data_IF_659771674742
#
_entry.id   IF_659771674742
#
_cell.length_a   1.000
_cell.length_b   1.000
_cell.length_c   1.000
_cell.angle_alpha   90.00
_cell.angle_beta   90.00
_cell.angle_gamma   90.00
#
_symmetry.space_group_name_H-M   'P 1'
#
loop_
_entity.id
_entity.type
_entity.pdbx_description
1 polymer ?
#
# COMPACT_ATOMS: atom_id res chain seq x y z
N UNK A 1 6.82 27.19 -12.48
CA UNK A 1 6.80 27.12 -10.94
C UNK A 1 5.42 26.68 -10.18
N UNK A 2 4.34 26.89 -10.88
CA UNK A 2 3.13 26.40 -10.36
C UNK A 2 2.81 24.99 -10.26
N UNK A 3 2.98 24.29 -11.29
CA UNK A 3 3.36 22.75 -11.20
C UNK A 3 4.34 21.84 -10.16
N UNK A 4 5.86 22.77 -9.67
CA UNK A 4 6.46 22.12 -9.15
C UNK A 4 6.05 22.33 -7.22
N UNK A 5 5.35 24.08 -7.24
CA UNK A 5 4.71 23.88 -6.15
C UNK A 5 3.07 23.23 -5.60
N UNK A 6 2.53 22.64 -6.49
CA UNK A 6 1.33 21.50 -6.30
C UNK A 6 2.09 20.55 -5.99
N UNK A 7 2.85 20.08 -6.76
CA UNK A 7 3.78 18.57 -6.40
C UNK A 7 4.26 18.99 -5.17
N UNK A 8 5.24 19.56 -4.43
CA UNK A 8 6.06 19.95 -3.47
C UNK A 8 4.62 19.76 -1.93
N UNK A 9 3.40 20.68 -2.65
CA UNK A 9 2.26 20.69 -1.62
C UNK A 9 1.80 19.12 -1.48
N UNK A 10 1.52 18.74 -2.43
CA UNK A 10 0.92 17.17 -2.56
C UNK A 10 1.54 16.36 -1.62
N UNK A 11 3.41 16.42 -1.89
CA UNK A 11 4.00 15.09 -1.12
C UNK A 11 3.81 15.50 0.24
N UNK A 12 4.12 16.86 0.84
CA UNK A 12 3.95 17.18 1.80
C UNK A 12 2.43 16.71 3.22
N UNK A 13 1.58 16.86 2.10
CA UNK A 13 0.16 16.22 2.47
C UNK A 13 0.26 14.69 2.80
N UNK A 14 1.22 13.88 1.81
CA UNK A 14 1.79 12.33 1.52
C UNK A 14 2.28 12.46 3.10
N UNK A 15 3.30 12.77 3.15
CA UNK A 15 4.01 12.36 4.40
C UNK A 15 3.37 12.39 5.51
N UNK A 16 2.47 13.77 5.71
CA UNK A 16 1.51 13.82 6.92
C UNK A 16 0.38 13.15 7.43
N UNK A 17 0.07 12.89 5.95
CA UNK A 17 -1.19 11.58 6.33
C UNK A 17 -0.73 10.35 5.73
N UNK A 18 0.22 10.06 5.78
CA UNK A 18 1.22 8.46 6.28
C UNK A 18 1.85 8.24 7.64
N UNK A 19 2.06 9.95 8.06
CA UNK A 19 2.86 9.84 9.62
C UNK A 19 1.22 9.01 10.36
N UNK A 20 0.22 9.92 10.14
CA UNK A 20 -1.16 9.72 10.83
C UNK A 20 -1.73 8.36 10.54
N UNK A 21 -1.43 7.83 9.70
CA UNK A 21 -1.73 6.25 9.30
C UNK A 21 -0.67 5.52 10.70
N UNK A 22 0.18 5.89 10.36
CA UNK A 22 1.29 4.35 10.94
C UNK A 22 1.05 5.03 12.42
N UNK A 23 1.08 6.10 12.56
CA UNK A 23 0.67 6.04 14.52
C UNK A 23 -0.43 5.75 14.36
N UNK A 24 -1.63 6.16 14.10
CA UNK A 24 -2.93 5.17 14.09
C UNK A 24 -2.49 3.45 14.14
N UNK A 25 -2.06 3.39 13.15
CA UNK A 25 -2.28 1.62 12.84
C UNK A 25 -1.12 1.14 14.34
N UNK A 26 0.05 1.62 14.65
CA UNK A 26 0.65 1.49 15.98
C UNK A 26 0.05 1.44 17.28
N UNK A 27 -0.75 2.11 17.45
CA UNK A 27 -1.61 2.45 18.94
C UNK A 27 -3.17 1.78 18.56
N UNK A 28 -3.65 1.52 17.45
CA UNK A 28 -4.27 0.47 17.64
C UNK A 28 -4.44 -0.91 18.80
N UNK A 29 -5.32 -0.82 19.38
CA UNK A 29 -5.75 -1.67 20.19
C UNK A 29 -5.95 -3.62 19.94
N UNK A 30 -4.68 -4.45 20.70
CA UNK A 30 -4.74 -5.82 20.38
C UNK A 30 -6.27 -6.48 19.93
N UNK A 31 -6.94 -6.02 19.93
CA UNK A 31 -7.98 -6.86 19.72
C UNK A 31 -8.34 -6.71 18.39
N UNK A 32 -8.16 -5.63 17.48
CA UNK A 32 -8.16 -5.29 16.10
C UNK A 32 -7.38 -5.86 15.02
N UNK A 33 -5.87 -7.09 15.81
CA UNK A 33 -4.87 -7.39 15.26
C UNK A 33 -5.91 -8.79 15.43
N UNK A 34 -4.91 -9.87 14.24
CA UNK A 34 -5.29 -10.82 14.13
C UNK A 34 -4.29 -11.56 13.83
N UNK A 35 -4.70 -13.05 14.00
CA UNK A 35 -3.53 -14.49 13.74
C UNK A 35 -4.72 -15.20 12.99
N UNK A 36 -4.27 -15.04 11.60
CA UNK A 36 -5.17 -15.75 10.28
C UNK A 36 -4.54 -16.72 10.13
N UNK A 37 -5.03 -18.25 10.58
CA UNK A 37 -3.88 -19.26 10.16
C UNK A 37 -4.58 -19.58 8.71
N UNK A 38 -3.48 -20.23 7.43
CA UNK A 38 -2.00 -20.33 8.48
C UNK A 38 -0.80 -19.13 8.54
N UNK A 39 -0.34 -19.39 9.30
CA UNK A 39 0.68 -18.52 9.76
C UNK A 39 1.98 -18.06 8.80
N UNK A 40 2.20 -17.79 7.86
CA UNK A 40 3.05 -18.17 7.16
C UNK A 40 4.77 -17.85 7.63
N UNK A 41 4.56 -17.20 8.59
CA UNK A 41 6.10 -17.01 8.94
C UNK A 41 6.65 -18.13 9.91
N UNK A 42 5.99 -18.94 10.54
CA UNK A 42 6.22 -20.43 11.21
C UNK A 42 7.29 -21.33 10.52
N UNK A 43 7.88 -21.65 10.81
CA UNK A 43 8.99 -22.58 10.28
C UNK A 43 8.50 -23.90 10.74
N UNK A 44 7.90 -24.66 10.34
CA UNK A 44 7.06 -25.68 10.55
C UNK A 44 6.69 -26.37 9.40
N UNK A 45 6.44 -28.07 9.06
CA UNK A 45 6.10 -28.40 8.07
C UNK A 45 4.42 -28.49 8.22
N UNK A 46 3.94 -28.31 9.18
CA UNK A 46 2.39 -28.07 9.50
C UNK A 46 1.70 -26.96 8.65
N UNK A 47 2.59 -26.27 7.87
CA UNK A 47 2.08 -25.32 7.33
C UNK A 47 1.59 -25.66 5.46
N UNK A 48 2.25 -26.94 5.10
CA UNK A 48 1.58 -27.65 4.60
C UNK A 48 0.47 -27.91 4.50
N UNK A 49 -0.29 -28.06 5.57
CA UNK A 49 -1.77 -28.52 5.50
C UNK A 49 -2.45 -27.59 6.59
N UNK A 50 -1.97 -26.44 6.78
CA UNK A 50 -2.41 -25.34 7.54
C UNK A 50 -2.57 -25.57 8.68
N UNK A 51 -1.54 -25.86 9.05
CA UNK A 51 -1.74 -26.40 10.62
C UNK A 51 -0.93 -25.28 11.79
N UNK A 52 -0.46 -25.41 12.72
CA UNK A 52 0.12 -24.41 13.65
C UNK A 52 0.70 -24.81 14.53
N UNK A 53 2.38 -24.07 15.10
CA UNK A 53 2.76 -24.78 16.41
C UNK A 53 1.79 -24.20 17.52
N UNK A 54 0.32 -24.51 17.45
CA UNK A 54 -0.87 -24.11 18.41
C UNK A 54 -0.95 -26.18 18.61
N UNK A 55 -0.62 -26.98 17.30
CA UNK A 55 -1.15 -28.43 17.73
C UNK A 55 0.29 -29.30 18.56
N UNK A 56 1.28 -28.48 18.46
CA UNK A 56 2.06 -28.90 19.65
C UNK A 56 1.96 -28.96 21.33
N UNK A 57 2.04 -30.44 21.41
CA UNK A 57 2.12 -30.77 22.89
C UNK A 57 2.71 -29.59 23.56
N UNK A 58 1.75 -28.71 24.59
CA UNK A 58 2.96 -27.95 25.68
C UNK A 58 3.62 -26.72 24.92
N UNK A 59 2.79 -26.14 23.70
CA UNK A 59 3.60 -25.45 23.05
C UNK A 59 3.76 -23.65 23.72
N UNK A 60 2.78 -23.45 24.74
CA UNK A 60 3.39 -22.37 25.86
C UNK A 60 4.80 -22.31 26.15
N UNK A 61 5.01 -23.49 26.41
CA UNK A 61 6.56 -23.78 27.08
C UNK A 61 7.56 -23.39 26.00
N UNK A 62 7.52 -24.02 24.53
CA UNK A 62 8.54 -23.94 23.76
C UNK A 62 8.96 -22.46 23.22
N UNK A 63 10.46 -22.09 22.50
CA UNK A 63 10.52 -20.61 21.88
C UNK A 63 10.11 -21.07 20.34
N UNK A 64 9.11 -20.33 20.23
CA UNK A 64 8.70 -19.84 18.66
C UNK A 64 9.67 -19.29 17.54
N UNK A 65 10.22 -19.71 16.47
CA UNK A 65 10.94 -19.20 15.79
C UNK A 65 9.95 -18.30 14.59
N UNK A 66 10.04 -17.22 14.52
CA UNK A 66 9.74 -16.23 13.08
C UNK A 66 11.29 -16.17 12.07
N UNK A 67 10.32 -17.02 10.99
CA UNK A 67 11.40 -16.78 9.46
C UNK A 67 10.63 -15.53 8.39
N UNK A 68 11.56 -14.78 8.52
CA UNK A 68 11.45 -13.41 7.65
C UNK A 68 11.66 -13.99 6.55
N UNK A 69 12.37 -15.35 5.95
CA UNK A 69 12.11 -15.92 4.69
C UNK A 69 11.19 -16.34 4.27
N UNK A 70 10.14 -17.15 4.87
CA UNK A 70 9.61 -17.57 5.00
C UNK A 70 7.76 -16.28 4.68
N UNK A 71 7.73 -15.62 5.51
CA UNK A 71 7.11 -14.01 5.42
C UNK A 71 7.25 -13.51 3.92
N UNK A 72 8.60 -12.96 3.18
CA UNK A 72 8.91 -12.48 1.98
C UNK A 72 8.48 -13.71 0.81
N UNK A 73 9.11 -14.68 1.02
CA UNK A 73 8.54 -16.48 -0.24
C UNK A 73 6.85 -16.32 -0.22
N UNK A 74 5.87 -15.86 1.00
CA UNK A 74 4.26 -15.92 0.54
C UNK A 74 3.87 -14.58 0.55
N UNK A 75 4.73 -13.06 1.26
CA UNK A 75 4.02 -11.74 0.69
C UNK A 75 4.41 -11.49 -0.70
N UNK A 76 6.00 -11.29 -1.09
CA UNK A 76 6.23 -10.95 -2.85
C UNK A 76 5.39 -11.67 -3.75
N UNK A 77 5.06 -13.16 -3.71
CA UNK A 77 4.15 -13.44 -4.94
C UNK A 77 2.79 -13.23 -4.31
N UNK A 78 2.22 -12.89 -3.27
CA UNK A 78 1.06 -12.29 -2.88
C UNK A 78 0.57 -10.85 -3.38
N UNK A 79 1.71 -10.19 -2.98
CA UNK A 79 1.47 -8.81 -3.47
C UNK A 79 2.01 -8.32 -4.85
N UNK A 80 2.73 -8.85 -5.38
CA UNK A 80 3.32 -8.24 -6.67
C UNK A 80 2.42 -9.27 -8.19
N UNK A 81 1.83 -10.85 -7.56
CA UNK A 81 1.77 -11.58 -8.60
C UNK A 81 -0.18 -11.64 -8.12
N UNK A 82 -0.65 -10.95 -7.43
CA UNK A 82 -2.07 -11.39 -6.64
C UNK A 82 -2.67 -12.68 -6.89
N UNK A 83 -1.46 -13.38 -5.81
CA UNK A 83 -1.63 -14.74 -5.88
C UNK A 83 -2.82 -15.27 -5.68
N UNK A 84 -3.74 -14.82 -4.61
CA UNK A 84 -4.67 -14.73 -3.66
C UNK A 84 -6.14 -14.90 -5.48
N UNK A 85 -5.56 -13.84 -5.99
CA UNK A 85 -6.90 -13.69 -7.05
C UNK A 85 -6.17 -14.80 -8.21
N UNK A 86 -5.49 -14.94 -8.34
CA UNK A 86 -4.96 -16.54 -8.96
C UNK A 86 -5.54 -17.89 -8.83
N UNK A 87 -5.69 -17.83 -7.82
CA UNK A 87 -6.03 -19.61 -7.13
C UNK A 87 -7.57 -19.06 -7.35
N UNK A 88 -8.08 -17.74 -6.67
CA UNK A 88 -9.50 -17.83 -6.08
C UNK A 88 -10.73 -17.73 -7.23
N UNK A 89 -9.88 -16.13 -7.85
CA UNK A 89 -10.89 -15.84 -9.07
C UNK A 89 -10.10 -15.41 -10.30
N UNK A 90 -9.73 -16.55 -11.02
CA UNK A 90 -8.65 -16.09 -12.21
C UNK A 90 -9.41 -15.37 -13.55
N UNK A 91 -10.66 -14.84 -13.08
CA UNK A 91 -11.22 -14.29 -14.20
C UNK A 91 -11.18 -12.47 -13.57
N UNK A 92 -11.27 -12.52 -12.69
CA UNK A 92 -10.91 -11.07 -11.83
C UNK A 92 -9.27 -11.08 -11.98
N UNK A 93 -8.76 -11.54 -11.84
CA UNK A 93 -6.91 -11.77 -12.29
C UNK A 93 -6.50 -11.14 -13.26
N UNK A 94 -7.14 -11.54 -14.37
CA UNK A 94 -6.77 -10.88 -15.94
C UNK A 94 -6.84 -9.32 -15.89
N UNK A 95 -7.84 -9.09 -15.18
CA UNK A 95 -7.83 -7.61 -15.02
C UNK A 95 -7.10 -6.70 -13.88
N UNK A 96 -7.40 -7.11 -12.89
CA UNK A 96 -6.24 -6.82 -11.55
C UNK A 96 -4.83 -6.79 -12.18
N UNK A 97 -4.77 -7.91 -12.57
CA UNK A 97 -2.98 -7.75 -12.61
C UNK A 97 -2.57 -6.79 -13.42
N UNK A 98 -2.81 -6.66 -14.74
CA UNK A 98 -2.29 -5.38 -15.43
C UNK A 98 -2.22 -3.98 -14.53
N UNK A 99 -3.41 -3.86 -14.34
CA UNK A 99 -3.89 -2.56 -13.27
C UNK A 99 -2.62 -2.41 -11.98
N UNK A 100 -2.61 -3.40 -11.26
CA UNK A 100 -1.43 -3.62 -10.36
C UNK A 100 -0.20 -3.22 -11.00
N UNK A 101 0.45 -3.90 -11.71
CA UNK A 101 1.78 -4.28 -12.06
C UNK A 101 1.71 -3.11 -13.15
N UNK A 102 0.95 -2.06 -13.79
CA UNK A 102 1.17 -1.02 -14.09
C UNK A 102 1.59 0.28 -13.24
N UNK A 103 0.87 0.31 -12.11
CA UNK A 103 1.09 1.17 -11.05
C UNK A 103 2.69 0.20 -10.39
N UNK A 104 2.94 -0.23 -10.64
CA UNK A 104 4.22 -1.08 -10.02
C UNK A 104 5.13 -0.56 -10.72
N UNK A 105 4.70 -0.69 -11.88
CA UNK A 105 5.57 -0.48 -12.84
C UNK A 105 6.18 1.69 -12.77
N UNK A 106 4.88 2.28 -13.03
CA UNK A 106 5.27 3.73 -12.59
C UNK A 106 5.64 3.76 -11.52
N UNK A 107 5.68 3.23 -10.12
CA UNK A 107 6.82 3.42 -9.25
C UNK A 107 8.05 3.36 -9.58
N UNK A 108 8.21 2.01 -9.79
CA UNK A 108 9.60 1.87 -10.68
C UNK A 108 10.08 2.80 -11.57
N UNK A 109 9.37 3.81 -12.25
CA UNK A 109 9.88 4.48 -13.64
C UNK A 109 9.91 5.57 -12.54
N UNK A 110 9.27 6.18 -11.50
CA UNK A 110 9.55 7.21 -11.01
C UNK A 110 11.32 7.36 -9.89
N UNK A 111 10.89 5.71 -8.97
CA UNK A 111 12.49 5.94 -8.62
C UNK A 111 13.59 5.77 -9.74
N UNK A 112 13.48 5.43 -10.47
CA UNK A 112 14.43 5.40 -11.80
C UNK A 112 14.54 6.69 -12.07
N UNK A 113 13.52 7.67 -12.42
CA UNK A 113 13.89 8.80 -12.43
C UNK A 113 14.30 9.86 -11.69
N UNK A 114 14.27 9.88 -10.08
CA UNK A 114 15.05 10.05 -9.13
C UNK A 114 16.40 9.68 -9.27
N UNK A 115 16.61 8.27 -9.37
CA UNK A 115 17.96 7.89 -9.76
C UNK A 115 19.01 8.79 -10.48
N UNK A 116 18.37 8.45 -11.86
CA UNK A 116 18.62 9.71 -13.25
C UNK A 116 18.97 10.89 -12.88
N UNK A 117 17.92 11.69 -12.13
CA UNK A 117 18.51 12.87 -11.15
C UNK A 117 19.46 13.21 -10.35
N UNK A 118 19.85 12.18 -9.38
CA UNK A 118 20.70 12.51 -8.24
C UNK A 118 21.92 12.03 -9.15
N UNK A 119 22.02 10.96 -10.24
CA UNK A 119 23.36 11.01 -11.05
C UNK A 119 23.79 12.11 -11.58
N UNK A 120 22.46 12.92 -12.71
CA UNK A 120 23.54 13.92 -13.09
C UNK A 120 23.84 14.92 -12.05
N UNK A 121 23.09 15.26 -10.75
CA UNK A 121 23.59 15.99 -9.68
C UNK A 121 25.28 15.99 -9.30
N UNK A 122 25.38 14.38 -8.74
CA UNK A 122 26.73 13.95 -8.63
C UNK A 122 27.61 13.99 -9.87
N UNK A 123 27.48 13.78 -10.98
CA UNK A 123 28.27 13.70 -12.04
C UNK A 123 28.53 14.72 -13.12
N UNK A 124 27.04 15.21 -13.26
CA UNK A 124 27.12 16.13 -14.36
C UNK A 124 26.35 15.28 -15.57
N UNK A 125 25.70 16.54 -16.58
CA UNK A 125 25.09 15.76 -17.75
C UNK A 125 26.21 14.97 -18.51
N UNK A 126 27.15 15.61 -18.41
CA UNK A 126 28.26 14.95 -19.54
C UNK A 126 28.25 13.36 -19.06
N UNK A 127 28.37 13.42 -17.97
CA UNK A 127 28.68 11.52 -17.08
C UNK A 127 27.37 10.97 -17.41
N UNK A 128 26.00 11.13 -17.38
CA UNK A 128 25.13 10.27 -17.89
C UNK A 128 24.80 10.34 -19.09
N UNK A 129 25.27 11.42 -20.25
CA UNK A 129 24.46 11.25 -21.22
C UNK A 129 25.92 10.26 -22.08
N UNK A 130 27.09 10.54 -22.00
CA UNK A 130 28.22 9.73 -22.56
C UNK A 130 28.42 8.24 -21.87
N UNK A 131 27.67 7.93 -20.73
CA UNK A 131 28.39 6.59 -20.06
C UNK A 131 27.11 5.28 -20.39
N UNK A 132 27.87 4.12 -20.74
CA UNK A 132 27.25 3.26 -20.94
C UNK A 132 25.83 2.85 -19.52
N UNK A 133 25.72 3.30 -18.69
CA UNK A 133 25.16 3.42 -17.41
C UNK A 133 23.97 4.28 -17.62
N UNK A 134 24.35 5.69 -18.18
CA UNK A 134 23.34 6.81 -18.76
C UNK A 134 22.25 6.16 -20.01
N UNK A 135 22.87 5.45 -20.67
CA UNK A 135 21.97 4.81 -22.19
C UNK A 135 21.08 3.63 -21.37
N UNK A 136 22.00 2.97 -20.37
CA UNK A 136 20.75 1.67 -20.00
C UNK A 136 19.52 2.20 -19.24
N UNK A 137 20.27 3.11 -18.08
CA UNK A 137 19.30 4.16 -17.24
C UNK A 137 18.05 4.38 -17.75
N UNK A 138 18.37 5.14 -19.09
CA UNK A 138 17.75 5.78 -19.96
C UNK A 138 16.35 5.01 -20.78
N UNK A 139 17.11 3.64 -20.76
CA UNK A 139 16.36 2.81 -21.90
C UNK A 139 15.07 2.10 -20.74
N UNK A 140 15.86 2.01 -19.60
CA UNK A 140 14.64 1.09 -18.57
C UNK A 140 13.86 2.05 -18.31
N UNK A 141 14.05 3.52 -17.81
CA UNK A 141 12.78 4.31 -17.60
C UNK A 141 12.03 4.26 -18.55
N UNK A 142 12.44 4.61 -20.40
CA UNK A 142 11.46 4.31 -21.14
C UNK A 142 10.87 2.82 -21.26
N UNK A 143 11.58 1.81 -21.35
CA UNK A 143 10.71 0.45 -21.18
C UNK A 143 10.07 0.56 -20.34
N UNK A 144 9.85 0.43 -18.84
CA UNK A 144 9.22 0.71 -17.64
C UNK A 144 8.42 1.64 -17.57
N UNK A 145 8.78 2.93 -18.14
CA UNK A 145 7.44 3.90 -18.34
C UNK A 145 6.39 2.92 -19.67
N UNK A 146 6.56 2.78 -20.63
CA UNK A 146 5.62 2.52 -21.51
C UNK A 146 4.96 1.10 -21.37
N UNK A 147 5.81 0.69 -20.80
CA UNK A 147 5.32 -0.75 -20.17
C UNK A 147 4.24 -0.69 -18.81
N UNK A 148 4.59 0.09 -18.14
CA UNK A 148 3.88 0.70 -17.06
C UNK A 148 2.09 1.56 -17.40
N UNK A 149 2.54 2.38 -18.28
CA UNK A 149 1.26 3.42 -18.69
C UNK A 149 0.55 2.35 -19.90
N UNK A 150 0.95 1.46 -20.48
CA UNK A 150 0.08 0.37 -21.57
C UNK A 150 -0.73 -0.50 -20.50
N UNK A 151 0.04 -0.86 -19.80
CA UNK A 151 -0.94 -2.01 -18.86
C UNK A 151 -1.71 -0.99 -17.64
N UNK A 152 -1.31 -0.08 -17.68
CA UNK A 152 -2.27 0.80 -16.54
C UNK A 152 -3.41 1.44 -17.22
N UNK A 153 -3.05 1.23 -18.77
CA UNK A 153 -4.49 2.40 -18.98
C UNK A 153 -5.41 0.38 -19.31
N UNK A 154 -4.73 -0.44 -19.72
CA UNK A 154 -5.48 -1.48 -20.36
C UNK A 154 -6.04 -2.33 -18.76
N UNK A 155 -5.70 -2.22 -17.69
CA UNK A 155 -5.96 -2.83 -16.68
C UNK A 155 -6.79 -1.72 -15.86
N UNK A 156 -6.63 -0.30 -15.78
CA UNK A 156 -7.74 0.55 -15.29
C UNK A 156 -9.28 0.65 -15.78
N UNK A 157 -9.37 0.27 -17.01
CA UNK A 157 -10.88 0.52 -18.25
C UNK A 157 -11.05 -1.13 -17.95
N UNK A 158 -10.04 -1.89 -17.88
CA UNK A 158 -10.42 -3.85 -17.74
C UNK A 158 -11.32 -3.80 -16.32
N UNK A 159 -10.39 -3.40 -14.97
CA UNK A 159 -11.02 -3.20 -14.00
C UNK A 159 -12.71 -2.27 -13.76
N UNK A 160 -12.74 -1.09 -14.40
CA UNK A 160 -13.56 -0.32 -14.58
C UNK A 160 -14.89 -1.11 -15.41
N UNK A 161 -14.43 -1.38 -16.42
CA UNK A 161 -16.00 -2.22 -17.09
C UNK A 161 -16.28 -3.10 -16.36
N UNK A 162 -15.37 -4.09 -15.73
CA UNK A 162 -15.94 -5.43 -15.01
C UNK A 162 -16.10 -5.20 -13.54
N UNK A 163 -16.15 -4.19 -13.49
CA UNK A 163 -17.27 -3.70 -12.01
C UNK A 163 -18.51 -2.79 -12.39
N UNK A 164 -18.22 -2.81 -13.70
CA UNK A 164 -19.61 -2.13 -14.18
C UNK A 164 -20.36 -3.38 -14.68
N UNK A 165 -19.90 -4.08 -15.52
CA UNK A 165 -20.42 -5.45 -15.90
C UNK A 165 -21.36 -6.39 -14.60
N UNK A 166 -20.06 -6.90 -14.14
CA UNK A 166 -20.41 -7.77 -13.12
C UNK A 166 -21.81 -7.16 -11.69
N UNK A 167 -22.37 -7.96 -11.85
CA UNK A 167 -23.59 -7.46 -10.57
C UNK A 167 -23.33 -7.71 -9.16
N UNK A 168 -22.33 -9.00 -8.90
CA UNK A 168 -21.81 -9.09 -7.49
C UNK A 168 -20.76 -8.42 -6.95
N UNK A 169 -20.34 -7.76 -8.03
CA UNK A 169 -18.97 -6.88 -7.73
C UNK A 169 -19.59 -5.06 -7.46
N UNK A 170 -20.87 -4.88 -8.31
CA UNK A 170 -21.83 -3.80 -8.23
C UNK A 170 -22.21 -3.58 -6.78
N UNK A 171 -22.63 -4.79 -6.10
CA UNK A 171 -22.95 -4.70 -4.79
C UNK A 171 -22.13 -5.03 -3.85
N UNK A 172 -21.17 -4.54 -3.89
CA UNK A 172 -19.93 -4.84 -3.26
C UNK A 172 -19.34 -3.29 -3.16
N UNK A 173 -19.59 -2.72 -4.27
CA UNK A 173 -19.09 -1.34 -4.45
C UNK A 173 -19.83 0.18 -4.11
N UNK A 174 -18.79 0.83 -3.46
CA UNK A 174 -19.32 2.55 -3.54
C UNK A 174 -19.25 3.05 -4.26
N UNK A 175 -19.60 4.40 -4.45
CA UNK A 175 -18.91 5.47 -5.27
C UNK A 175 -17.29 5.68 -5.49
N UNK A 176 -16.78 5.65 -3.92
CA UNK A 176 -15.09 5.79 -4.18
C UNK A 176 -14.61 4.61 -4.61
N UNK A 177 -14.83 3.85 -5.05
CA UNK A 177 -14.19 2.42 -5.97
C UNK A 177 -14.60 3.01 -7.55
N UNK A 178 -15.39 3.25 -7.64
CA UNK A 178 -15.55 3.60 -9.05
C UNK A 178 -15.16 5.03 -9.17
N UNK A 179 -14.75 5.78 -7.94
CA UNK A 179 -13.85 7.89 -8.14
C UNK A 179 -12.60 7.04 -8.53
N UNK A 180 -12.11 6.11 -7.69
CA UNK A 180 -10.35 5.99 -7.26
C UNK A 180 -10.13 4.99 -8.69
N UNK A 181 -10.72 4.39 -9.51
CA UNK A 181 -10.43 3.73 -10.37
C UNK A 181 -10.37 4.58 -11.78
N UNK A 182 -11.59 5.72 -12.07
CA UNK A 182 -11.26 6.38 -12.66
C UNK A 182 -10.46 7.67 -12.60
N UNK A 183 -10.28 8.02 -11.67
CA UNK A 183 -9.24 8.75 -11.39
C UNK A 183 -7.21 8.61 -11.66
N UNK A 184 -7.56 7.18 -10.96
CA UNK A 184 -6.06 6.65 -11.87
C UNK A 184 -6.10 6.38 -13.53
N UNK A 185 -6.89 6.33 -13.59
CA UNK A 185 -7.80 6.03 -15.25
C UNK A 185 -6.57 7.22 -15.77
N UNK A 186 -7.70 8.21 -15.32
CA UNK A 186 -7.08 9.60 -16.51
C UNK A 186 -5.68 9.92 -16.17
N UNK A 187 -4.87 9.92 -15.41
CA UNK A 187 -3.35 9.90 -14.71
C UNK A 187 -2.86 9.04 -16.13
N UNK A 188 -2.95 7.50 -15.87
CA UNK A 188 -2.46 6.90 -17.38
C UNK A 188 -2.91 7.10 -18.35
N UNK A 189 -4.17 7.84 -18.86
CA UNK A 189 -4.58 7.95 -20.32
C UNK A 189 -3.65 9.67 -20.57
N UNK A 190 -3.74 10.20 -19.93
CA UNK A 190 -3.17 11.63 -19.76
C UNK A 190 -1.63 11.43 -20.23
N UNK A 191 -0.73 10.88 -18.94
CA UNK A 191 0.48 10.39 -19.32
C UNK A 191 0.96 9.15 -20.30
N UNK A 192 -0.18 8.64 -21.18
CA UNK A 192 -0.01 7.65 -22.19
C UNK A 192 0.13 8.84 -23.63
N UNK A 193 -0.95 9.61 -23.62
CA UNK A 193 -1.39 10.71 -24.70
C UNK A 193 0.02 10.90 -24.19
N UNK A 194 0.41 11.95 -23.77
CA UNK A 194 1.50 12.74 -23.53
C UNK A 194 2.77 12.09 -24.17
N UNK A 195 3.18 10.77 -23.92
CA UNK A 195 4.26 9.96 -24.27
C UNK A 195 4.07 9.76 -25.60
N UNK A 196 2.82 8.80 -26.12
CA UNK A 196 2.49 9.63 -27.56
C UNK A 196 3.25 10.18 -28.49
N UNK A 197 2.79 11.61 -28.34
CA UNK A 197 2.40 12.25 -29.14
C UNK A 197 3.81 13.70 -28.64
N UNK A 198 4.15 13.73 -27.69
CA UNK A 198 5.20 14.94 -27.14
C UNK A 198 6.05 14.39 -26.16
N UNK A 199 6.21 13.30 -25.64
CA UNK A 199 7.60 13.18 -24.64
C UNK A 199 8.01 10.92 -24.56
N UNK A 200 8.01 10.58 -26.26
CA UNK A 200 8.10 9.25 -26.16
C UNK A 200 9.32 8.91 -25.49
N UNK A 201 10.68 9.16 -25.27
CA UNK A 201 11.72 9.03 -24.43
C UNK A 201 11.55 9.57 -23.36
N UNK A 202 10.53 10.29 -22.67
CA UNK A 202 10.45 10.91 -21.08
C UNK A 202 11.81 11.40 -20.75
N UNK A 203 12.16 11.92 -21.82
CA UNK A 203 13.26 13.28 -21.78
C UNK A 203 12.64 14.23 -20.87
N UNK A 204 11.47 14.63 -21.20
CA UNK A 204 10.39 15.77 -20.48
C UNK A 204 10.37 15.41 -18.61
N UNK A 205 9.77 14.29 -18.83
CA UNK A 205 9.35 13.64 -17.48
C UNK A 205 11.39 13.44 -16.60
N UNK A 206 11.90 13.10 -17.01
CA UNK A 206 13.48 13.41 -16.50
C UNK A 206 13.70 15.15 -16.11
N UNK A 207 13.21 15.84 -16.66
CA UNK A 207 13.68 17.15 -16.59
C UNK A 207 13.16 17.90 -15.38
N UNK A 208 11.77 17.35 -15.37
CA UNK A 208 10.87 17.65 -14.51
C UNK A 208 11.36 17.30 -12.80
N UNK A 209 11.62 15.72 -12.86
CA UNK A 209 12.04 15.04 -11.45
C UNK A 209 13.54 15.75 -11.38
N UNK A 210 14.67 16.00 -12.28
CA UNK A 210 15.29 17.12 -11.80
C UNK A 210 14.94 18.26 -11.63
N UNK A 211 14.23 18.94 -11.80
CA UNK A 211 13.30 20.15 -11.19
C UNK A 211 12.53 20.01 -9.72
N UNK A 212 12.06 19.11 -9.88
CA UNK A 212 11.26 18.51 -8.35
C UNK A 212 13.28 18.65 -7.04
N UNK A 213 13.94 18.14 -7.75
CA UNK A 213 15.19 17.91 -6.52
C UNK A 213 15.88 19.06 -6.17
N UNK A 214 16.01 19.95 -7.51
CA UNK A 214 16.83 21.80 -7.10
C UNK A 214 15.90 22.68 -7.10
N UNK A 215 14.96 22.66 -6.32
CA UNK A 215 14.06 23.88 -5.99
C UNK A 215 13.46 24.88 -7.47
N UNK A 216 13.24 23.50 -8.77
CA UNK A 216 12.78 24.48 -10.16
C UNK A 216 13.55 24.94 -11.08
N UNK A 217 15.14 24.41 -10.60
CA UNK A 217 15.92 24.47 -11.80
C UNK A 217 16.15 23.13 -12.62
N UNK A 218 15.46 23.49 -14.23
CA UNK A 218 15.66 22.23 -15.00
C UNK A 218 16.78 22.04 -16.35
N UNK A 219 17.50 21.45 -16.29
CA UNK A 219 18.51 20.88 -17.17
C UNK A 219 17.76 21.68 -18.26
N UNK A 220 16.76 21.14 -18.90
CA UNK A 220 16.01 21.83 -20.03
C UNK A 220 14.86 21.99 -19.53
N UNK A 221 13.67 22.62 -21.04
CA UNK A 221 12.46 23.13 -21.11
C UNK A 221 11.62 21.67 -20.92
N UNK A 222 10.91 21.74 -19.80
CA UNK A 222 10.13 20.47 -19.37
C UNK A 222 8.86 20.28 -20.41
N UNK A 223 9.11 19.55 -21.88
CA UNK A 223 8.29 19.57 -22.51
C UNK A 223 6.61 19.06 -22.47
N UNK A 224 6.29 18.22 -21.20
CA UNK A 224 5.10 17.76 -21.18
C UNK A 224 4.35 18.37 -20.18
N UNK A 225 4.73 19.50 -19.83
CA UNK A 225 3.64 20.77 -19.08
C UNK A 225 3.53 21.52 -20.31
N UNK A 226 3.79 21.60 -21.51
CA UNK A 226 3.70 22.87 -22.40
C UNK A 226 2.54 22.25 -23.09
N UNK A 227 2.30 20.34 -23.10
CA UNK A 227 1.07 20.27 -23.36
C UNK A 227 0.19 20.16 -22.38
N UNK A 228 -1.47 20.40 -23.07
CA UNK A 228 -2.23 20.23 -22.01
C UNK A 228 -2.41 18.14 -21.37
N UNK A 229 -2.39 18.00 -21.83
CA UNK A 229 -2.25 16.52 -21.28
C UNK A 229 -1.59 15.85 -20.31
N UNK A 230 -0.03 16.69 -20.86
CA UNK A 230 1.37 16.63 -19.76
C UNK A 230 1.39 17.27 -18.47
N UNK A 231 0.54 18.41 -18.53
CA UNK A 231 0.16 19.69 -17.24
C UNK A 231 -1.14 18.37 -16.51
N UNK A 232 -2.07 18.00 -17.40
CA UNK A 232 -2.98 17.30 -16.73
C UNK A 232 -2.54 16.02 -15.38
N UNK A 233 -1.46 15.31 -16.42
CA UNK A 233 -0.79 14.22 -16.37
C UNK A 233 -0.03 14.70 -14.69
N UNK A 234 0.85 15.10 -14.50
CA UNK A 234 1.49 15.87 -14.01
C UNK A 234 0.59 16.42 -12.04
N UNK A 235 -0.58 16.94 -13.19
CA UNK A 235 -1.80 17.68 -11.48
C UNK A 235 -2.40 15.90 -10.97
N UNK A 236 -2.46 15.24 -11.89
CA UNK A 236 -3.11 14.15 -11.74
C UNK A 236 -1.80 13.27 -10.82
N UNK A 237 -1.56 13.17 -10.98
CA UNK A 237 -0.18 12.34 -10.75
C UNK A 237 0.41 13.22 -9.07
N UNK A 238 0.15 14.03 -8.54
CA UNK A 238 0.44 15.11 -7.88
C UNK A 238 -0.56 15.18 -6.71
N UNK A 239 -2.28 15.01 -7.04
CA UNK A 239 -3.52 14.82 -6.37
C UNK A 239 -3.04 13.60 -5.94
N UNK A 240 -2.92 12.50 -6.49
CA UNK A 240 -2.77 10.69 -6.76
C UNK A 240 -2.06 10.70 -5.20
N UNK A 241 -0.74 11.04 -5.24
CA UNK A 241 0.18 11.37 -3.87
C UNK A 241 -0.24 11.90 -2.98
N UNK A 242 -1.18 13.13 -3.01
CA UNK A 242 -1.65 13.57 -1.85
C UNK A 242 -2.99 12.38 -1.50
N UNK A 243 -3.83 11.77 -2.55
CA UNK A 243 -4.82 11.13 -2.07
C UNK A 243 -5.03 10.00 -1.61
N UNK A 244 -3.97 9.18 -2.15
CA UNK A 244 -3.66 7.74 -1.91
C UNK A 244 -3.77 7.45 -0.27
N UNK A 245 -3.04 7.87 0.30
CA UNK A 245 -2.99 7.92 2.02
C UNK A 245 -4.32 7.90 2.64
N UNK A 246 -5.02 9.29 2.02
CA UNK A 246 -5.93 9.66 2.84
C UNK A 246 -7.48 9.06 2.33
N UNK A 247 -7.46 7.42 1.69
CA UNK A 247 -8.00 6.63 1.51
C UNK A 247 -7.93 5.43 1.87
N UNK A 248 -8.67 4.69 1.64
CA UNK A 248 -8.97 2.92 1.57
C UNK A 248 -7.75 2.24 0.54
N UNK A 249 -7.50 3.30 -0.55
CA UNK A 249 -6.09 2.70 -0.95
C UNK A 249 -4.82 2.88 -0.67
N UNK A 250 -4.46 3.06 0.49
CA UNK A 250 -3.70 3.55 1.38
C UNK A 250 -3.03 2.14 1.84
N UNK A 251 -4.10 0.85 1.77
CA UNK A 251 -3.66 -0.58 1.72
C UNK A 251 -2.39 -1.22 1.07
N UNK A 252 -2.57 -0.07 -0.48
CA UNK A 252 -1.47 -0.83 -1.44
C UNK A 252 -0.21 -0.87 -0.93
N UNK A 253 -0.16 0.46 0.14
CA UNK A 253 1.96 0.43 0.61
C UNK A 253 1.89 0.33 1.87
N UNK A 254 0.60 0.66 2.87
CA UNK A 254 0.43 -0.01 3.98
C UNK A 254 0.98 -1.79 4.37
N UNK A 255 0.35 -2.33 3.32
CA UNK A 255 0.23 -4.09 3.37
C UNK A 255 2.02 -4.65 3.61
N UNK A 256 3.03 -3.48 2.96
CA UNK A 256 4.56 -4.33 2.79
C UNK A 256 4.73 -4.05 4.77
N UNK A 257 4.01 -3.00 5.18
CA UNK A 257 4.54 -2.59 6.62
C UNK A 257 4.07 -3.74 7.55
N UNK A 258 2.99 -3.59 7.35
CA UNK A 258 1.87 -4.27 8.45
C UNK A 258 1.51 -5.33 8.11
N UNK A 259 1.49 -6.18 7.19
CA UNK A 259 0.64 -7.43 6.72
C UNK A 259 1.33 -8.46 7.88
N UNK A 260 2.09 -8.62 8.39
CA UNK A 260 2.44 -9.60 9.42
C UNK A 260 1.89 -9.18 10.68
N UNK A 261 2.31 -7.90 11.17
CA UNK A 261 1.23 -7.37 12.86
C UNK A 261 0.02 -7.42 12.39
N UNK A 262 -0.96 -7.08 11.52
CA UNK A 262 -2.51 -7.20 11.04
C UNK A 262 -2.65 -9.03 10.71
N UNK A 263 -2.48 -9.72 10.34
CA UNK A 263 -2.90 -10.71 9.97
C UNK A 263 -2.53 -12.74 10.09
N UNK A 264 -0.89 -11.94 11.15
CA UNK A 264 -0.40 -12.71 11.56
C UNK A 264 0.59 -12.56 12.94
N UNK A 265 -0.23 -11.84 13.93
CA UNK A 265 -0.15 -11.43 15.22
C UNK A 265 -0.26 -12.70 16.16
N UNK A 266 0.85 -13.10 16.08
CA UNK A 266 0.59 -14.54 16.60
C UNK A 266 1.50 -14.80 18.15
N UNK A 267 1.76 -13.46 18.77
CA UNK A 267 2.20 -13.19 19.44
C UNK A 267 1.93 -13.72 21.17
N UNK A 268 2.46 -14.51 21.60
CA UNK A 268 1.63 -15.43 22.69
C UNK A 268 1.89 -14.40 24.08
N UNK A 269 0.84 -14.04 24.97
CA UNK A 269 0.54 -13.17 25.65
C UNK A 269 0.89 -14.02 27.17
N UNK A 270 2.35 -13.43 27.07
CA UNK A 270 3.04 -13.88 28.90
C UNK A 270 2.97 -12.81 29.89
N UNK A 271 2.87 -13.58 30.97
CA UNK A 271 2.80 -12.93 32.54
C UNK A 271 4.44 -11.87 32.37
N UNK A 272 3.88 -10.51 32.55
CA UNK A 272 4.46 -9.33 32.91
C UNK A 272 4.92 -8.70 31.56
N UNK A 273 4.69 -9.41 29.77
CA UNK A 273 4.73 -8.82 28.92
C UNK A 273 3.38 -7.87 28.49
N UNK A 274 4.15 -7.04 27.69
CA UNK A 274 3.39 -5.98 27.31
C UNK A 274 1.69 -6.05 26.78
N UNK A 275 1.69 -7.50 26.17
CA UNK A 275 0.18 -7.80 25.53
C UNK A 275 -0.68 -7.94 26.83
N UNK A 276 -0.33 -8.41 28.18
CA UNK A 276 -1.06 -8.76 29.78
C UNK A 276 -1.16 -7.20 29.82
N UNK A 277 -0.09 -6.33 29.76
CA UNK A 277 -0.27 -4.68 30.26
C UNK A 277 -1.21 -4.28 28.88
N UNK A 278 -1.63 -4.52 27.90
CA UNK A 278 -2.41 -3.89 27.46
C UNK A 278 -3.60 -4.43 27.37
N UNK A 279 -4.18 -5.82 27.98
CA UNK A 279 -5.37 -6.26 27.90
C UNK A 279 -6.05 -6.24 29.55
N UNK A 280 -4.79 -5.87 30.62
CA UNK A 280 -4.99 -5.03 31.65
C UNK A 280 -5.83 -3.60 31.45
N UNK A 281 -5.24 -2.98 31.02
CA UNK A 281 -5.29 -1.39 30.17
C UNK A 281 -7.21 -1.48 29.62
N UNK A 282 -7.11 -2.17 29.01
CA UNK A 282 -8.43 -2.32 28.36
C UNK A 282 -10.14 -3.27 29.55
N UNK A 283 -9.25 -4.08 30.46
CA UNK A 283 -10.04 -4.61 31.26
C UNK A 283 -10.64 -3.69 31.98
N UNK A 284 -9.25 -2.22 32.38
CA UNK A 284 -10.02 -1.22 33.77
C UNK A 284 -10.98 0.13 32.78
N UNK A 285 -11.50 -0.44 31.15
CA UNK A 285 -12.62 0.61 30.66
C UNK A 285 -13.64 0.28 30.76
N UNK A 286 -15.07 1.07 31.06
CA UNK A 286 -16.13 1.56 31.28
C UNK A 286 -17.02 1.53 30.32
N UNK A 287 -17.77 0.56 29.92
CA UNK A 287 -18.53 -0.12 28.82
C UNK A 287 -19.87 1.12 29.03
N UNK A 288 -20.16 1.96 28.11
CA UNK A 288 -21.66 2.53 27.89
C UNK A 288 -22.45 2.71 26.84
N UNK A 289 -22.55 1.17 26.36
CA UNK A 289 -23.74 1.42 25.39
C UNK A 289 -25.38 0.65 25.89
N UNK A 290 -25.43 0.63 25.39
CA UNK A 290 -27.54 -0.25 25.73
C UNK A 290 -27.67 -1.44 25.68
N UNK A 291 -26.63 -2.36 26.91
CA UNK A 291 -27.35 -3.58 27.27
C UNK A 291 -27.27 -3.61 28.19
N UNK A 292 -28.46 -4.02 29.01
CA UNK A 292 -28.58 -3.51 30.49
C UNK A 292 -28.44 -4.99 30.92
N UNK A 293 -28.40 -6.07 30.19
CA UNK A 293 -28.03 -7.49 30.83
C UNK A 293 -26.36 -7.60 30.61
N UNK A 294 -26.01 -6.54 30.59
CA UNK A 294 -24.08 -6.77 30.54
C UNK A 294 -24.04 -5.58 31.59
N UNK A 295 -24.89 -5.27 32.06
CA UNK A 295 -24.78 -3.87 33.10
C UNK A 295 -23.64 -2.80 32.76
N UNK A 296 -23.50 -2.58 31.49
CA UNK A 296 -22.32 -1.78 31.24
C UNK A 296 -23.02 -0.05 30.60
N UNK A 297 -23.44 -0.06 31.97
CA UNK A 297 -23.78 1.47 32.39
C UNK A 297 -22.59 2.69 33.08
N UNK A 298 -21.39 2.72 32.42
CA UNK A 298 -20.56 3.39 32.69
C UNK A 298 -19.92 2.78 33.95
N UNK A 299 -20.64 2.67 35.10
CA UNK A 299 -19.90 2.41 36.66
C UNK A 299 -19.26 1.11 37.02
N UNK A 300 -19.43 0.14 36.09
CA UNK A 300 -18.40 -0.97 36.39
C UNK A 300 -17.58 -0.90 35.13
N UNK A 301 -16.17 -1.26 35.54
CA UNK A 301 -14.88 -1.90 34.75
C UNK A 301 -15.03 -3.10 33.84
N UNK A 302 -14.30 -3.49 32.88
CA UNK A 302 -15.06 -4.86 32.09
C UNK A 302 -14.27 -5.58 33.23
N UNK A 303 -13.24 -5.83 33.57
CA UNK A 303 -12.49 -6.39 34.79
C UNK A 303 -13.51 -6.66 35.54
N UNK A 304 -14.36 -6.12 36.21
CA UNK A 304 -15.24 -5.89 37.57
C UNK A 304 -16.97 -6.62 36.96
N UNK A 305 -17.04 -6.58 35.46
CA UNK A 305 -17.74 -7.18 34.59
C UNK A 305 -17.72 -8.41 34.64
N UNK A 306 -16.42 -9.11 34.43
CA UNK A 306 -15.62 -9.98 33.44
C UNK A 306 -15.44 -10.80 34.88
N UNK A 307 -15.53 -10.91 36.10
CA UNK A 307 -14.57 -11.82 37.40
C UNK A 307 -16.44 -12.61 38.00
N UNK A 308 -16.02 -13.79 37.77
CA UNK A 308 -17.04 -13.94 38.78
C UNK A 308 -18.05 -13.39 39.47
N UNK A 309 -18.78 -12.91 39.85
CA UNK A 309 -19.36 -12.34 41.06
C UNK A 309 -19.43 -14.15 41.79
N UNK A 310 -18.87 -13.88 43.56
CA UNK A 310 -18.99 -15.45 43.80
C UNK A 310 -20.94 -15.40 44.21
N UNK A 311 -21.64 -16.37 43.67
CA UNK A 311 -23.23 -16.50 43.79
C UNK A 311 -23.42 -17.05 45.00
N UNK A 312 -23.26 -16.27 45.98
CA UNK A 312 -24.18 -16.50 46.81
C UNK A 312 -25.59 -17.05 46.81
N UNK A 313 -25.07 -18.90 47.03
CA UNK A 313 -26.38 -19.29 47.18
C UNK A 313 -27.11 -19.07 48.44
N UNK A 314 -28.33 -18.58 48.05
CA UNK A 314 -29.49 -18.96 48.88
C UNK A 314 -30.10 -20.07 48.82
#
# INVERSE_FOLDING_TARGET
MGFYVLTYFCIAVFILATIRLIYRQITLPLHLRWEIYPVQHEPTDKLAHGGSYMEDLNWWEKKHGSSLLNELKYMVPEILLLRGLWKENRGLWWVSFPFHFGLYLMIATIALLILHALLVLWGGETFVASGAIGVLLGGLIVFTGWTGLILGVVGSFGTFFRRLADPELREYSSFSDYFNILFISMFFLSACITCLFVDPLLVGARAYVFGLLTGGSSVNTYAPAQSVFGGVAIILASLLVAYVPLTHMSHMFMKFFFYHKIKWDDAPNLRGGGIEDDILKNLRLKPTWNAKHIEADGRKSWGDLASPAPKETK
#
